data_IF_083682103952
#
_entry.id   IF_083682103952
#
_cell.length_a   1.000
_cell.length_b   1.000
_cell.length_c   1.000
_cell.angle_alpha   90.00
_cell.angle_beta   90.00
_cell.angle_gamma   90.00
#
_symmetry.space_group_name_H-M   'P 1'
#
loop_
_entity.id
_entity.type
_entity.pdbx_description
1 polymer ?
#
# COMPACT_ATOMS: atom_id res chain seq x y z
N UNK A 1 -18.09 8.23 0.68
CA UNK A 1 -18.36 8.13 -0.85
C UNK A 1 -17.17 8.11 -1.18
N UNK A 2 -16.06 7.33 -2.05
CA UNK A 2 -14.82 7.16 -2.44
C UNK A 2 -14.95 8.39 -3.03
N UNK A 3 -13.31 9.32 -2.84
CA UNK A 3 -13.10 10.21 -3.53
C UNK A 3 -12.94 9.68 -5.29
N UNK A 4 -13.62 11.40 -5.92
CA UNK A 4 -13.86 11.24 -7.28
C UNK A 4 -12.08 11.38 -7.62
N UNK A 5 -11.88 10.96 -9.34
CA UNK A 5 -10.29 11.26 -9.01
C UNK A 5 -10.54 12.83 -9.68
N UNK A 6 -9.55 13.41 -9.30
CA UNK A 6 -9.50 14.87 -9.52
C UNK A 6 -10.29 15.23 -11.32
N UNK A 7 -10.87 16.33 -11.03
CA UNK A 7 -11.77 16.65 -12.32
C UNK A 7 -10.37 16.55 -13.65
N UNK A 8 -9.41 17.59 -13.48
CA UNK A 8 -8.33 17.77 -14.40
C UNK A 8 -7.75 16.36 -15.03
N UNK A 9 -7.54 15.02 -13.83
CA UNK A 9 -7.51 14.11 -14.56
C UNK A 9 -8.17 13.43 -15.65
N UNK A 10 -9.45 13.21 -14.84
CA UNK A 10 -10.81 12.88 -15.36
C UNK A 10 -10.78 13.68 -17.09
N UNK A 11 -10.57 15.02 -16.80
CA UNK A 11 -11.07 15.74 -18.08
C UNK A 11 -10.11 15.19 -19.32
N UNK A 12 -8.82 14.67 -18.49
CA UNK A 12 -7.75 14.95 -19.95
C UNK A 12 -8.06 13.32 -20.53
N UNK A 13 -8.39 12.17 -19.92
CA UNK A 13 -8.87 10.84 -20.19
C UNK A 13 -9.78 10.92 -20.93
N UNK A 14 -10.91 12.05 -20.79
CA UNK A 14 -12.21 11.86 -21.66
C UNK A 14 -11.65 12.00 -23.09
N UNK A 15 -10.88 13.33 -23.27
CA UNK A 15 -10.83 13.87 -24.23
C UNK A 15 -10.08 12.50 -25.46
N UNK A 16 -8.95 11.53 -24.55
CA UNK A 16 -8.59 10.37 -25.26
C UNK A 16 -9.30 9.08 -25.71
N UNK A 17 -10.95 9.45 -25.72
CA UNK A 17 -11.58 8.51 -25.81
C UNK A 17 -11.88 6.92 -24.84
N UNK A 18 -11.02 7.74 -22.97
CA UNK A 18 -11.04 6.52 -22.20
C UNK A 18 -12.28 6.77 -21.16
N UNK A 19 -13.28 6.14 -20.75
CA UNK A 19 -13.46 5.97 -19.13
C UNK A 19 -13.64 5.69 -18.00
N UNK A 20 -12.90 6.10 -17.01
CA UNK A 20 -12.41 5.31 -15.63
C UNK A 20 -14.06 5.44 -15.03
N UNK A 21 -13.83 3.75 -14.62
CA UNK A 21 -15.18 3.32 -13.45
C UNK A 21 -14.74 3.89 -12.25
N UNK A 22 -15.77 2.92 -11.01
CA UNK A 22 -15.39 3.15 -10.29
C UNK A 22 -14.45 2.45 -9.35
N UNK A 23 -13.41 3.29 -8.88
CA UNK A 23 -12.15 2.68 -8.15
C UNK A 23 -12.23 1.56 -7.22
N UNK A 24 -11.40 0.48 -7.33
CA UNK A 24 -11.30 0.12 -6.07
C UNK A 24 -11.16 0.62 -4.33
N UNK A 25 -11.64 0.41 -3.28
CA UNK A 25 -10.90 0.39 -2.72
C UNK A 25 -9.54 0.37 -2.27
N UNK A 26 -9.08 -0.75 -2.61
CA UNK A 26 -7.55 -0.59 -2.47
C UNK A 26 -6.25 0.17 -2.90
N UNK A 27 -5.13 0.34 -1.94
CA UNK A 27 -4.10 1.40 -2.11
C UNK A 27 -2.65 0.89 -2.16
N UNK A 28 -2.34 0.28 -3.16
CA UNK A 28 -1.15 -0.18 -3.89
C UNK A 28 -0.21 1.01 -3.71
N UNK A 29 0.13 1.63 -2.21
CA UNK A 29 1.20 2.68 -2.33
C UNK A 29 2.01 2.09 -1.07
N UNK A 30 2.96 2.60 -1.47
CA UNK A 30 4.22 3.14 0.10
C UNK A 30 3.64 2.99 1.46
N UNK A 31 3.66 2.54 2.30
CA UNK A 31 3.70 1.97 4.03
C UNK A 31 4.33 1.92 4.80
N UNK A 32 4.59 2.11 5.93
CA UNK A 32 5.38 1.29 7.15
C UNK A 32 4.66 0.29 7.28
N UNK A 33 5.78 -0.60 8.17
CA UNK A 33 4.83 -1.52 8.43
C UNK A 33 5.80 -1.99 9.62
N UNK A 34 5.45 -2.52 10.87
CA UNK A 34 5.77 -3.33 12.13
C UNK A 34 5.48 -4.81 12.42
N UNK A 35 6.35 -5.05 12.91
CA UNK A 35 5.73 -6.92 13.37
C UNK A 35 4.84 -7.24 14.78
N UNK A 36 4.01 -7.78 14.38
CA UNK A 36 2.97 -7.84 15.83
C UNK A 36 4.09 -7.74 17.46
N UNK A 37 5.29 -8.40 16.97
CA UNK A 37 5.17 -8.22 18.78
C UNK A 37 5.32 -6.47 18.84
N UNK A 38 6.57 -5.90 17.94
CA UNK A 38 6.64 -4.56 18.00
C UNK A 38 5.51 -3.25 18.47
N UNK A 39 4.79 -3.69 17.27
CA UNK A 39 3.51 -3.44 17.74
C UNK A 39 2.54 -3.27 19.28
N UNK A 40 2.39 -4.73 19.47
CA UNK A 40 2.43 -4.64 21.38
C UNK A 40 2.88 -4.13 22.11
N UNK A 41 4.05 -4.35 21.48
CA UNK A 41 5.17 -3.61 22.73
C UNK A 41 5.53 -1.89 22.90
N UNK A 42 4.93 -1.41 21.69
CA UNK A 42 5.24 -0.03 21.74
C UNK A 42 3.88 0.84 21.53
N UNK A 43 2.87 0.07 21.12
CA UNK A 43 1.82 0.77 21.02
C UNK A 43 1.30 1.69 19.62
N UNK A 44 2.31 1.43 18.91
CA UNK A 44 2.05 2.54 17.43
C UNK A 44 1.53 2.16 16.47
N UNK A 45 0.46 2.53 15.99
CA UNK A 45 -1.04 2.47 15.23
C UNK A 45 -0.86 3.65 13.93
N UNK A 46 0.22 4.50 14.28
CA UNK A 46 0.03 5.12 13.12
C UNK A 46 1.52 6.07 12.60
N UNK A 47 1.97 6.19 11.48
CA UNK A 47 2.65 7.34 11.43
C UNK A 47 3.17 8.13 12.27
N UNK A 48 2.16 8.93 12.88
CA UNK A 48 2.00 10.34 13.75
C UNK A 48 2.51 9.12 15.23
N UNK A 49 2.78 8.11 15.30
CA UNK A 49 3.02 7.91 16.73
C UNK A 49 4.64 7.39 17.16
N UNK A 50 4.92 7.21 15.86
CA UNK A 50 6.35 6.85 15.46
C UNK A 50 7.42 7.81 16.60
N UNK A 51 7.44 9.08 16.22
CA UNK A 51 7.60 10.23 17.45
C UNK A 51 8.01 10.58 18.62
N UNK A 52 6.96 9.05 19.26
CA UNK A 52 6.07 9.20 20.50
C UNK A 52 7.31 8.22 21.30
N UNK A 53 8.04 7.63 20.38
CA UNK A 53 8.53 6.46 20.71
C UNK A 53 10.40 6.44 20.91
N UNK A 54 11.00 6.40 22.54
CA UNK A 54 12.72 6.92 22.11
C UNK A 54 13.46 6.60 21.07
N UNK A 55 14.19 7.50 20.54
CA UNK A 55 15.26 7.47 19.72
C UNK A 55 15.65 6.64 19.14
N UNK A 56 16.15 5.56 20.23
CA UNK A 56 16.82 4.46 19.91
C UNK A 56 15.65 3.14 19.45
N UNK A 57 14.95 3.28 19.58
CA UNK A 57 13.39 2.01 18.78
C UNK A 57 13.39 2.72 17.75
N UNK A 58 13.57 4.33 16.89
CA UNK A 58 13.42 4.40 15.98
C UNK A 58 14.16 3.87 14.57
N UNK A 59 14.18 2.43 14.66
CA UNK A 59 14.97 1.62 13.23
C UNK A 59 14.18 1.69 12.23
N UNK A 60 14.51 1.21 10.97
CA UNK A 60 13.88 1.65 9.74
C UNK A 60 14.80 0.41 8.95
N UNK A 61 14.05 -0.24 8.51
CA UNK A 61 14.50 -1.05 7.07
C UNK A 61 13.65 -0.68 5.96
N UNK A 62 14.30 -0.06 4.93
CA UNK A 62 14.19 0.35 3.43
C UNK A 62 14.92 -0.10 2.22
N UNK A 63 14.45 -0.50 1.33
CA UNK A 63 14.92 -0.18 0.29
C UNK A 63 15.34 1.38 -0.28
N UNK A 64 16.76 1.07 -1.47
CA UNK A 64 17.26 2.26 -1.80
C UNK A 64 16.67 3.53 -2.37
N UNK A 65 15.60 3.10 -3.30
CA UNK A 65 14.30 3.75 -4.04
C UNK A 65 13.69 4.45 -2.81
N UNK A 66 12.91 4.15 -1.85
CA UNK A 66 12.34 4.76 -0.96
C UNK A 66 12.89 5.12 -0.05
N UNK A 67 14.22 5.30 -0.03
CA UNK A 67 14.99 6.38 0.89
C UNK A 67 15.68 7.44 0.12
N UNK A 68 15.77 7.57 -1.40
CA UNK A 68 16.23 8.74 -2.13
C UNK A 68 15.23 9.35 -2.54
N UNK A 69 14.21 8.73 -2.18
CA UNK A 69 12.40 9.63 -3.12
C UNK A 69 12.64 11.16 -2.47
N UNK A 70 11.90 11.82 -2.69
CA UNK A 70 11.58 12.85 -2.03
C UNK A 70 10.36 13.01 -1.58
N UNK A 71 9.16 12.10 -2.02
CA UNK A 71 8.19 11.33 -1.37
C UNK A 71 8.33 9.95 -0.09
N UNK A 72 9.32 9.85 -0.28
CA UNK A 72 10.07 8.72 0.39
C UNK A 72 10.16 8.78 2.30
N UNK A 73 11.38 7.92 2.68
CA UNK A 73 11.25 7.72 4.16
C UNK A 73 11.58 8.81 4.51
N UNK A 74 12.77 9.70 4.59
CA UNK A 74 13.34 10.96 5.08
C UNK A 74 12.04 11.90 5.45
N UNK A 75 11.21 12.51 4.13
CA UNK A 75 10.49 13.15 3.85
C UNK A 75 9.42 13.08 4.49
N UNK A 76 8.59 11.70 4.91
CA UNK A 76 7.73 11.23 5.35
C UNK A 76 7.83 11.35 6.72
N UNK A 77 9.37 10.68 7.33
CA UNK A 77 9.26 11.27 9.04
C UNK A 77 9.45 12.40 9.63
N UNK A 78 10.02 13.19 8.45
CA UNK A 78 10.10 14.42 8.98
C UNK A 78 8.70 15.59 8.71
N UNK A 79 7.89 14.83 7.74
CA UNK A 79 6.31 15.13 7.62
C UNK A 79 5.24 15.32 9.08
N UNK A 80 5.61 13.80 9.59
CA UNK A 80 5.46 13.58 11.06
C UNK A 80 6.11 13.88 12.32
N UNK A 81 7.07 14.86 11.99
CA UNK A 81 7.63 15.35 13.19
C UNK A 81 8.64 14.35 13.48
N UNK A 82 9.12 13.33 13.24
CA UNK A 82 10.50 12.71 13.92
C UNK A 82 11.49 13.15 12.84
N UNK A 83 12.10 13.35 14.17
CA UNK A 83 13.53 13.70 13.85
C UNK A 83 14.40 12.49 13.05
N UNK A 84 15.28 13.07 11.93
CA UNK A 84 15.95 12.16 10.84
C UNK A 84 16.55 11.30 11.75
N UNK A 85 16.67 9.81 11.50
CA UNK A 85 17.12 9.17 12.46
C UNK A 85 18.97 9.16 11.64
N UNK A 86 20.19 8.91 12.54
CA UNK A 86 21.22 8.85 11.90
C UNK A 86 21.06 7.71 11.00
N UNK A 87 22.35 7.71 9.93
CA UNK A 87 22.60 6.53 8.96
C UNK A 87 22.44 4.98 9.98
N UNK A 88 23.20 4.84 10.80
CA UNK A 88 23.19 3.65 11.52
C UNK A 88 21.73 3.25 12.76
N UNK A 89 20.85 3.85 12.15
CA UNK A 89 19.15 3.37 12.85
C UNK A 89 18.71 2.81 11.05
N UNK A 90 19.07 3.09 9.87
CA UNK A 90 18.68 3.00 8.76
C UNK A 90 19.29 1.65 8.18
N UNK A 91 18.53 0.67 8.20
CA UNK A 91 18.83 -0.41 7.02
C UNK A 91 18.76 -0.16 5.83
N UNK A 92 19.24 -0.65 4.57
CA UNK A 92 18.65 -0.74 3.32
C UNK A 92 19.07 -1.84 3.19
N UNK A 93 18.55 -2.57 2.51
CA UNK A 93 18.01 -3.81 1.48
C UNK A 93 17.30 -3.68 0.53
N UNK A 94 17.07 -4.64 -0.09
CA UNK A 94 15.95 -5.31 -1.24
C UNK A 94 14.73 -4.85 -0.63
N UNK A 95 13.74 -4.53 -1.11
CA UNK A 95 12.67 -4.64 -0.94
C UNK A 95 11.96 -5.57 -0.41
N UNK A 96 12.14 -6.71 -1.62
CA UNK A 96 11.96 -7.87 -0.68
C UNK A 96 12.20 -8.73 0.51
N UNK A 97 13.47 -8.10 1.00
CA UNK A 97 14.17 -8.67 2.05
C UNK A 97 13.25 -7.63 3.00
N UNK A 98 13.19 -6.22 3.47
CA UNK A 98 12.59 -5.75 4.01
C UNK A 98 11.27 -6.48 4.95
N UNK A 99 10.51 -7.36 4.06
CA UNK A 99 9.49 -7.82 5.23
C UNK A 99 9.65 -8.94 6.53
N UNK A 100 10.61 -9.68 5.94
CA UNK A 100 11.72 -10.98 6.64
C UNK A 100 12.20 -10.04 7.67
N UNK A 101 12.78 -9.20 7.41
CA UNK A 101 13.74 -8.41 8.59
C UNK A 101 12.99 -7.79 9.70
N UNK A 102 11.73 -7.58 9.14
CA UNK A 102 10.37 -6.92 10.15
C UNK A 102 10.50 -8.28 11.38
N UNK A 103 9.87 -9.54 10.80
CA UNK A 103 9.54 -10.08 11.31
C UNK A 103 10.49 -11.11 12.21
N UNK A 104 11.77 -10.97 11.89
CA UNK A 104 12.83 -10.54 12.91
C UNK A 104 13.81 -10.25 13.68
N UNK A 105 12.89 -8.90 13.73
CA UNK A 105 12.45 -7.79 14.45
C UNK A 105 13.95 -7.14 14.74
N UNK A 106 14.42 -7.20 13.56
CA UNK A 106 15.75 -6.26 13.20
C UNK A 106 16.11 -4.69 12.55
N UNK A 107 14.86 -4.18 12.18
CA UNK A 107 13.90 -3.20 12.88
C UNK A 107 12.59 -3.09 13.14
N UNK A 108 12.66 -1.66 13.86
CA UNK A 108 11.22 -1.72 14.45
C UNK A 108 9.96 -1.71 13.37
N UNK A 109 10.72 -0.71 12.00
CA UNK A 109 9.56 -0.45 10.98
C UNK A 109 10.42 -0.47 9.76
N UNK A 110 9.39 -0.92 8.63
CA UNK A 110 10.17 -1.11 7.22
C UNK A 110 9.53 -0.56 6.23
N UNK A 111 9.31 0.00 5.09
CA UNK A 111 8.76 -0.01 3.83
C UNK A 111 8.05 -1.00 3.20
N UNK A 112 7.26 -1.31 3.02
CA UNK A 112 6.25 -2.00 2.23
C UNK A 112 5.24 -1.38 1.18
N UNK A 113 4.89 -2.38 0.42
CA UNK A 113 3.57 -1.89 -0.43
C UNK A 113 2.46 -2.64 0.43
N UNK A 114 1.52 -1.54 0.34
CA UNK A 114 -0.08 -2.16 1.36
C UNK A 114 -0.79 -2.98 0.99
N UNK A 115 -0.60 -3.59 -0.44
CA UNK A 115 -1.47 -4.47 -1.05
C UNK A 115 -0.62 -5.88 -1.16
N UNK A 116 0.63 -6.08 -0.51
CA UNK A 116 1.82 -7.32 -0.37
C UNK A 116 0.60 -8.31 0.19
N UNK A 117 1.17 -9.41 0.03
CA UNK A 117 0.66 -10.73 0.48
C UNK A 117 1.90 -11.15 1.71
N UNK A 118 3.08 -10.43 2.02
CA UNK A 118 3.78 -10.96 3.00
C UNK A 118 3.29 -10.20 4.14
N UNK A 119 2.66 -8.99 3.81
CA UNK A 119 2.41 -8.49 5.07
C UNK A 119 0.80 -9.47 6.13
N UNK A 120 0.24 -10.12 5.21
CA UNK A 120 -0.61 -11.00 5.93
C UNK A 120 0.04 -12.70 6.24
N UNK A 121 1.17 -12.69 5.72
CA UNK A 121 1.91 -14.21 6.16
C UNK A 121 2.46 -14.03 6.72
N UNK A 122 2.89 -13.01 7.53
CA UNK A 122 3.95 -12.58 8.28
C UNK A 122 3.41 -11.78 9.68
N UNK A 123 2.41 -11.56 9.07
CA UNK A 123 1.23 -11.11 10.77
C UNK A 123 1.69 -9.66 10.61
N UNK A 124 1.87 -8.80 9.68
CA UNK A 124 2.68 -7.42 10.02
C UNK A 124 1.84 -6.45 9.83
N UNK A 125 1.75 -5.52 11.17
CA UNK A 125 0.72 -4.68 11.43
C UNK A 125 1.34 -2.78 10.21
N UNK A 126 0.38 -2.55 9.18
CA UNK A 126 0.45 -1.95 8.70
C UNK A 126 -0.38 -0.24 9.49
N UNK A 127 1.18 0.71 9.46
CA UNK A 127 0.55 1.62 9.91
C UNK A 127 -0.01 2.35 9.26
N UNK A 128 -1.24 3.52 9.79
CA UNK A 128 -1.89 4.08 9.65
C UNK A 128 -1.06 5.53 9.11
N UNK A 129 -1.70 5.90 8.35
CA UNK A 129 -1.16 7.46 7.52
C UNK A 129 -2.03 9.00 7.61
N UNK A 130 -2.62 9.01 8.86
CA UNK A 130 -3.41 10.24 8.66
C UNK A 130 -3.79 11.46 8.14
N UNK A 131 -2.48 12.09 7.95
CA UNK A 131 -2.13 13.08 6.89
C UNK A 131 -1.78 13.07 5.56
N UNK A 132 -1.90 11.80 5.19
CA UNK A 132 -2.21 11.10 3.77
C UNK A 132 -1.03 11.48 3.20
N UNK A 133 -0.38 11.40 3.82
CA UNK A 133 1.39 11.96 2.94
C UNK A 133 1.57 10.95 1.46
N UNK A 134 1.14 9.72 2.03
CA UNK A 134 1.23 8.85 0.61
C UNK A 134 0.16 9.25 -0.71
N UNK A 135 0.20 9.23 -2.01
CA UNK A 135 -0.79 9.37 -2.68
C UNK A 135 -1.50 8.25 -2.68
N UNK A 136 -2.13 8.72 -3.12
CA UNK A 136 -3.55 7.40 -3.34
C UNK A 136 -3.00 6.27 -5.26
N UNK A 137 -3.16 5.36 -4.76
CA UNK A 137 -2.79 4.49 -6.07
C UNK A 137 -4.07 3.16 -6.15
N UNK A 138 -5.24 3.88 -6.68
CA UNK A 138 -6.25 3.21 -6.23
C UNK A 138 -6.72 2.40 -7.40
N UNK A 139 -6.71 0.58 -7.77
CA UNK A 139 -6.83 0.37 -8.58
C UNK A 139 -8.58 0.93 -9.25
N UNK A 140 -8.43 0.74 -10.89
CA UNK A 140 -9.54 1.14 -11.51
C UNK A 140 -9.78 0.52 -12.58
N UNK A 141 -11.01 0.14 -13.40
CA UNK A 141 -10.76 0.05 -14.20
C UNK A 141 -11.40 0.97 -15.68
N UNK A 142 -10.19 0.84 -16.16
CA UNK A 142 -10.51 1.97 -17.34
C UNK A 142 -10.81 1.31 -18.90
N UNK A 143 -12.02 1.41 -19.78
CA UNK A 143 -12.92 1.27 -20.73
C UNK A 143 -12.76 2.45 -21.58
N UNK A 144 -12.40 2.04 -23.03
CA UNK A 144 -12.97 2.55 -24.29
C UNK A 144 -14.51 3.81 -24.15
N UNK A 145 -14.63 4.68 -24.48
CA UNK A 145 -15.67 5.17 -24.00
C UNK A 145 -17.00 4.89 -25.16
N UNK A 146 -16.16 4.84 -26.33
CA UNK A 146 -17.20 3.78 -27.61
C UNK A 146 -17.97 2.69 -26.86
N UNK A 147 -17.26 1.79 -26.25
CA UNK A 147 -17.57 0.59 -25.87
C UNK A 147 -18.65 0.26 -24.14
N UNK A 148 -18.48 1.47 -23.55
CA UNK A 148 -19.16 2.30 -22.63
C UNK A 148 -20.59 2.47 -23.01
N UNK A 149 -20.78 3.06 -24.57
CA UNK A 149 -21.75 3.75 -25.43
C UNK A 149 -22.53 2.69 -25.52
N UNK A 150 -22.15 1.68 -26.15
CA UNK A 150 -22.69 0.72 -27.08
C UNK A 150 -23.40 -0.61 -25.40
N UNK A 151 -21.94 -1.13 -24.92
CA UNK A 151 -22.51 -1.71 -23.58
C UNK A 151 -22.29 -1.04 -22.32
N UNK A 152 -23.65 -0.40 -21.94
CA UNK A 152 -23.83 0.36 -20.30
C UNK A 152 -23.54 -0.81 -19.27
N UNK A 153 -23.87 -1.54 -19.43
CA UNK A 153 -23.83 -2.82 -18.73
C UNK A 153 -22.56 -3.08 -18.21
N UNK A 154 -21.42 -2.86 -18.94
CA UNK A 154 -19.97 -3.27 -18.53
C UNK A 154 -19.61 -2.45 -17.19
N UNK A 155 -20.19 -1.04 -16.97
CA UNK A 155 -19.71 -0.26 -15.80
C UNK A 155 -20.75 -1.16 -14.49
N UNK A 156 -21.65 -1.77 -14.95
CA UNK A 156 -22.47 -2.12 -13.51
C UNK A 156 -21.59 -3.92 -12.90
N UNK A 157 -21.57 -4.66 -14.19
CA UNK A 157 -20.82 -5.68 -14.20
C UNK A 157 -19.06 -5.45 -13.08
N UNK A 158 -18.75 -3.98 -13.34
CA UNK A 158 -17.45 -4.18 -12.63
C UNK A 158 -17.46 -3.59 -11.26
N UNK A 159 -18.67 -2.61 -11.21
CA UNK A 159 -18.98 -2.00 -9.86
C UNK A 159 -18.64 -2.59 -8.60
N UNK A 160 -19.40 -3.94 -8.47
CA UNK A 160 -19.02 -4.84 -7.45
C UNK A 160 -18.47 -5.76 -7.18
N UNK A 161 -17.45 -5.95 -7.96
CA UNK A 161 -16.14 -6.50 -8.26
C UNK A 161 -14.60 -5.39 -7.90
N UNK A 162 -15.05 -4.66 -8.56
CA UNK A 162 -14.49 -3.21 -7.70
C UNK A 162 -14.35 -3.01 -6.20
N UNK A 163 -15.55 -2.84 -5.81
CA UNK A 163 -15.83 -2.93 -4.07
C UNK A 163 -14.87 -4.14 -3.47
N UNK A 164 -15.32 -5.35 -3.92
CA UNK A 164 -14.59 -6.50 -3.27
C UNK A 164 -13.26 -6.39 -3.00
N UNK A 165 -12.59 -5.62 -3.91
CA UNK A 165 -10.83 -4.95 -3.37
C UNK A 165 -10.38 -4.38 -2.65
N UNK A 166 -10.50 -4.76 -1.15
CA UNK A 166 -9.85 -4.01 -0.45
C UNK A 166 -8.43 -4.32 -0.25
N UNK A 167 -7.81 -3.56 0.73
CA UNK A 167 -6.05 -4.02 0.89
C UNK A 167 -5.95 -5.18 1.98
N UNK A 168 -6.54 -5.81 2.56
CA UNK A 168 -7.02 -7.06 3.15
C UNK A 168 -7.28 -7.77 2.09
N UNK A 169 -8.55 -7.72 1.19
CA UNK A 169 -8.43 -8.79 0.31
C UNK A 169 -7.58 -9.18 -0.93
N UNK A 170 -6.66 -7.47 -1.16
CA UNK A 170 -5.67 -8.17 -1.92
C UNK A 170 -4.18 -8.77 -1.05
N UNK A 171 -4.51 -8.31 -0.39
CA UNK A 171 -2.99 -9.33 0.61
C UNK A 171 -3.26 -10.68 0.70
N UNK A 172 -4.47 -11.17 0.49
CA UNK A 172 -5.49 -12.50 1.35
C UNK A 172 -4.73 -12.94 0.16
N UNK A 173 -5.36 -12.51 -1.28
CA UNK A 173 -4.89 -12.70 -2.76
C UNK A 173 -3.59 -13.36 -3.34
N UNK A 174 -3.10 -11.95 -3.27
CA UNK A 174 -1.08 -12.07 -3.24
C UNK A 174 -0.55 -12.71 -2.23
N UNK A 175 -1.35 -13.44 -1.17
CA UNK A 175 -0.64 -13.89 -0.46
C UNK A 175 -0.52 -15.60 -0.88
N UNK A 176 -1.70 -16.14 -1.55
CA UNK A 176 -1.83 -17.27 -1.71
C UNK A 176 -1.25 -17.65 -3.47
N UNK A 177 -0.49 -16.12 -4.17
CA UNK A 177 0.36 -16.91 -5.40
C UNK A 177 1.91 -16.25 -5.04
N UNK A 178 1.93 -15.20 -4.14
CA UNK A 178 3.66 -15.22 -3.96
C UNK A 178 4.07 -15.91 -2.93
N UNK A 179 3.34 -16.28 -1.65
CA UNK A 179 3.71 -16.84 -0.68
C UNK A 179 3.78 -18.23 -0.53
N UNK A 180 2.24 -18.98 -1.12
CA UNK A 180 1.82 -20.31 -1.27
C UNK A 180 2.01 -20.91 -2.40
N UNK A 181 2.40 -19.95 -3.46
CA UNK A 181 2.55 -20.46 -5.00
C UNK A 181 1.44 -21.46 -5.42
N UNK A 182 0.19 -21.19 -4.98
CA UNK A 182 -1.03 -21.43 -5.82
C UNK A 182 -0.72 -20.31 -7.26
N UNK A 183 -0.99 -20.82 -8.07
CA UNK A 183 -1.60 -20.50 -9.63
C UNK A 183 -2.43 -19.01 -9.64
N UNK A 184 -1.98 -17.87 -10.08
CA UNK A 184 -2.91 -17.03 -9.92
C UNK A 184 -4.31 -17.12 -10.89
N UNK A 185 -4.29 -17.62 -11.90
CA UNK A 185 -5.68 -18.21 -12.62
C UNK A 185 -6.98 -18.80 -11.44
N UNK A 186 -5.98 -19.96 -10.66
CA UNK A 186 -7.12 -20.72 -9.81
C UNK A 186 -7.58 -19.88 -8.55
N UNK A 187 -6.81 -18.75 -8.24
CA UNK A 187 -6.62 -18.05 -7.12
C UNK A 187 -7.70 -16.78 -7.83
N UNK A 188 -7.71 -16.33 -8.85
CA UNK A 188 -8.71 -15.38 -9.58
C UNK A 188 -10.10 -16.00 -9.62
N UNK A 189 -10.08 -17.05 -10.05
CA UNK A 189 -11.35 -17.81 -10.36
C UNK A 189 -12.26 -18.47 -9.06
N UNK A 190 -11.36 -18.81 -8.32
CA UNK A 190 -11.96 -19.06 -6.91
C UNK A 190 -12.72 -17.30 -6.05
N UNK A 191 -11.89 -16.45 -6.53
CA UNK A 191 -12.62 -14.84 -6.08
C UNK A 191 -13.64 -14.55 -6.70
N UNK A 192 -14.02 -15.26 -7.79
CA UNK A 192 -15.35 -14.84 -8.58
C UNK A 192 -15.92 -15.31 -8.26
#
# INVERSE_FOLDING_TARGET
>A
SPPKPSSAASDVYKRQGLSWLLPAPMNNTYALATSEKTHQESGVESLADIKKLPPEKQTFCTDAEFLARNDGLLPMLKSYGVEEPPRSRIKEMDSGAVYAALDKGECAFGSVFATDGRIKALDLQVLTDPDLFFPKYNLAPVVRTEVLDEHPEVEELFAPLSQLLTDEKMQELNARVDVDGEDYTTVALDFL
#
